data_IF_758648063163
#
_entry.id   IF_758648063163
#
_cell.length_a   1.000
_cell.length_b   1.000
_cell.length_c   1.000
_cell.angle_alpha   90.00
_cell.angle_beta   90.00
_cell.angle_gamma   90.00
#
_symmetry.space_group_name_H-M   'P 1'
#
loop_
_entity.id
_entity.type
_entity.pdbx_description
1 polymer ?
#
# COMPACT_ATOMS: atom_id res chain seq x y z
N UNK A 1 15.02 2.21 -14.83
CA UNK A 1 13.65 1.97 -14.40
C UNK A 1 13.33 2.84 -13.04
N UNK A 2 14.15 2.49 -12.00
CA UNK A 2 14.08 3.60 -10.42
C UNK A 2 14.24 4.73 -10.52
N UNK A 3 14.97 5.45 -11.21
CA UNK A 3 14.96 6.61 -11.38
C UNK A 3 13.90 7.81 -12.51
N UNK A 4 13.57 6.73 -12.77
CA UNK A 4 12.26 6.84 -13.99
C UNK A 4 11.29 7.18 -13.23
N UNK A 5 11.03 6.36 -12.46
CA UNK A 5 9.59 6.10 -12.13
C UNK A 5 9.72 7.46 -10.36
N UNK A 6 10.92 7.18 -9.94
CA UNK A 6 11.04 8.52 -9.32
C UNK A 6 10.40 9.79 -9.86
N UNK A 7 11.03 10.22 -11.11
CA UNK A 7 10.82 11.21 -11.76
C UNK A 7 9.24 11.16 -12.34
N UNK A 8 8.71 10.09 -12.46
CA UNK A 8 7.25 10.09 -12.54
C UNK A 8 6.26 10.41 -11.45
N UNK A 9 7.02 10.21 -10.32
CA UNK A 9 6.14 10.29 -9.18
C UNK A 9 6.68 12.30 -8.50
N UNK A 10 7.71 12.39 -8.86
CA UNK A 10 7.97 14.07 -9.02
C UNK A 10 6.59 14.72 -10.16
N UNK A 11 6.68 14.27 -11.14
CA UNK A 11 5.66 15.06 -12.21
C UNK A 11 4.10 14.55 -11.55
N UNK A 12 3.91 13.67 -10.88
CA UNK A 12 2.51 13.54 -10.11
C UNK A 12 2.37 14.00 -8.99
N UNK A 13 3.69 15.17 -8.52
CA UNK A 13 3.13 16.23 -7.67
C UNK A 13 3.91 15.89 -6.09
N UNK A 14 4.33 14.50 -6.03
CA UNK A 14 5.17 14.03 -4.91
C UNK A 14 6.58 14.80 -4.76
N UNK A 15 6.78 15.65 -3.37
CA UNK A 15 7.99 16.50 -3.10
C UNK A 15 8.68 15.75 -1.93
N UNK A 16 10.10 15.56 -3.00
CA UNK A 16 11.18 14.68 -2.40
C UNK A 16 12.11 15.68 -1.88
N UNK A 17 12.69 15.32 -1.17
CA UNK A 17 13.53 16.47 0.13
C UNK A 17 14.96 16.90 -1.18
N UNK A 18 15.31 18.19 -1.43
CA UNK A 18 16.47 18.55 -2.32
C UNK A 18 17.78 18.88 -1.34
N UNK A 19 18.85 19.17 -1.83
CA UNK A 19 20.21 20.09 -1.40
C UNK A 19 20.12 21.39 -1.54
N UNK A 20 20.80 22.40 -0.56
CA UNK A 20 20.61 23.53 -1.08
C UNK A 20 21.11 24.03 -2.73
N UNK A 21 21.45 23.19 -3.55
CA UNK A 21 21.71 23.42 -4.76
C UNK A 21 20.88 22.77 -5.56
N UNK A 22 19.70 22.53 -5.08
CA UNK A 22 18.49 22.37 -5.98
C UNK A 22 18.23 20.56 -6.35
N UNK A 23 19.36 20.31 -6.19
CA UNK A 23 19.77 18.78 -6.59
C UNK A 23 18.75 17.49 -5.82
N UNK A 24 18.05 16.28 -5.94
CA UNK A 24 17.45 15.74 -5.04
C UNK A 24 18.73 14.96 -3.71
N UNK A 25 18.12 15.01 -2.73
CA UNK A 25 18.73 14.83 -1.68
C UNK A 25 18.94 12.96 -1.27
N UNK A 26 19.96 12.68 -1.72
CA UNK A 26 19.98 11.19 -1.40
C UNK A 26 20.67 10.40 -0.27
N UNK A 27 20.00 9.83 0.31
CA UNK A 27 20.98 8.88 1.48
C UNK A 27 20.92 7.65 0.95
N UNK A 28 22.00 7.22 2.09
CA UNK A 28 22.61 5.60 2.04
C UNK A 28 21.84 5.20 3.18
N UNK A 29 21.30 3.92 3.28
CA UNK A 29 21.22 3.17 4.18
C UNK A 29 21.70 2.19 4.48
N UNK A 30 21.72 1.18 5.66
CA UNK A 30 22.43 0.04 5.62
C UNK A 30 22.34 -1.09 4.83
N UNK A 31 23.53 -2.01 4.06
CA UNK A 31 23.41 -2.70 2.72
C UNK A 31 23.69 -1.83 1.33
N UNK A 32 23.40 -0.75 1.66
CA UNK A 32 23.72 0.22 0.24
C UNK A 32 25.35 0.67 -0.07
N UNK A 33 25.69 0.46 -1.04
CA UNK A 33 27.01 1.18 -1.36
C UNK A 33 27.01 2.69 -1.99
N UNK A 34 26.55 3.31 -2.30
CA UNK A 34 25.90 4.40 -2.94
C UNK A 34 24.54 4.89 -2.01
N UNK A 35 25.13 6.73 -2.19
CA UNK A 35 23.48 7.21 -2.02
C UNK A 35 22.48 7.12 -2.97
N UNK A 36 22.01 6.66 -3.00
CA UNK A 36 20.47 6.17 -4.21
C UNK A 36 19.13 6.53 -3.30
N UNK A 37 18.78 6.70 -2.05
CA UNK A 37 17.91 6.24 -1.30
C UNK A 37 17.30 8.17 -1.38
N UNK A 38 16.12 8.13 -2.30
CA UNK A 38 15.29 9.53 -2.35
C UNK A 38 14.27 9.43 -0.72
N UNK A 39 14.08 10.44 -0.33
CA UNK A 39 13.56 10.79 0.76
C UNK A 39 12.77 11.71 0.76
N UNK A 40 11.64 11.78 1.89
CA UNK A 40 10.87 13.35 1.85
C UNK A 40 10.64 13.34 3.70
N UNK A 41 10.98 14.49 4.16
CA UNK A 41 10.99 14.63 5.41
C UNK A 41 11.71 14.15 6.48
N UNK A 42 12.87 13.33 5.94
CA UNK A 42 13.21 12.34 6.59
C UNK A 42 12.33 10.92 5.92
N UNK A 43 11.62 10.61 7.32
CA UNK A 43 11.24 8.91 7.40
C UNK A 43 9.86 8.87 6.76
N UNK A 44 8.96 10.25 6.13
CA UNK A 44 7.73 10.63 5.61
C UNK A 44 7.97 10.13 4.32
N UNK A 45 8.47 9.62 3.58
CA UNK A 45 8.40 9.60 2.25
C UNK A 45 6.90 8.80 1.67
N UNK A 46 6.73 7.25 2.45
CA UNK A 46 5.50 7.20 2.17
C UNK A 46 4.16 7.51 2.23
N UNK A 47 4.17 8.54 2.98
CA UNK A 47 3.40 9.87 3.57
C UNK A 47 3.14 10.42 2.46
N UNK A 48 4.49 11.18 2.00
CA UNK A 48 4.36 12.41 1.19
C UNK A 48 3.84 11.45 -0.38
N UNK A 49 4.53 10.76 -0.55
CA UNK A 49 4.21 9.48 -2.16
C UNK A 49 2.24 9.60 -1.91
N UNK A 50 1.83 9.20 -1.14
CA UNK A 50 0.20 9.00 -0.37
C UNK A 50 -0.03 9.92 -0.85
N UNK A 51 0.39 11.25 -0.24
CA UNK A 51 -0.66 12.84 -0.32
C UNK A 51 -0.65 13.04 -1.72
N UNK A 52 0.55 12.77 -2.51
CA UNK A 52 0.63 13.24 -4.05
C UNK A 52 0.00 12.34 -4.97
N UNK A 53 -0.34 10.96 -4.73
CA UNK A 53 -1.06 9.81 -5.45
C UNK A 53 -2.68 10.46 -4.82
N UNK A 54 -2.96 10.25 -3.48
CA UNK A 54 -4.00 10.96 -3.56
C UNK A 54 -4.50 12.11 -3.90
N UNK A 55 -3.75 13.34 -3.72
CA UNK A 55 -3.75 14.64 -5.08
C UNK A 55 -4.63 13.95 -6.71
N UNK A 56 -4.12 13.62 -6.83
CA UNK A 56 -3.77 13.65 -8.71
C UNK A 56 -4.52 12.43 -9.08
N UNK A 57 -5.17 11.63 -8.18
CA UNK A 57 -6.36 10.94 -8.00
C UNK A 57 -7.57 11.58 -8.07
N UNK A 58 -7.75 12.92 -7.03
CA UNK A 58 -8.82 13.55 -6.84
C UNK A 58 -9.24 14.59 -8.02
N UNK A 59 -7.80 14.94 -8.69
CA UNK A 59 -7.66 15.60 -9.58
C UNK A 59 -8.71 14.87 -11.55
N UNK A 60 -8.43 13.57 -11.26
CA UNK A 60 -8.44 13.08 -12.08
C UNK A 60 -9.95 12.67 -12.49
N UNK A 61 -10.65 13.33 -13.79
CA UNK A 61 -12.37 13.40 -13.71
C UNK A 61 -12.65 11.94 -14.22
N UNK A 62 -11.54 11.17 -14.82
CA UNK A 62 -11.82 9.80 -15.33
C UNK A 62 -12.12 8.93 -14.04
N UNK A 63 -11.58 9.01 -13.13
CA UNK A 63 -11.64 8.18 -11.59
C UNK A 63 -12.84 8.17 -10.56
N UNK A 64 -13.54 6.87 -10.53
CA UNK A 64 -14.52 7.08 -9.51
C UNK A 64 -13.79 6.44 -8.36
N UNK A 65 -13.98 7.55 -7.13
CA UNK A 65 -13.35 6.45 -6.25
C UNK A 65 -14.38 6.30 -4.72
N UNK A 66 -14.78 5.33 -4.37
CA UNK A 66 -15.35 4.58 -3.64
C UNK A 66 -14.68 4.63 -2.40
N UNK A 67 -14.80 5.46 -1.23
CA UNK A 67 -14.43 4.97 0.08
C UNK A 67 -15.12 4.50 1.05
N UNK A 68 -14.50 3.68 2.08
CA UNK A 68 -15.54 3.01 3.07
C UNK A 68 -16.11 1.48 2.54
N UNK A 69 -15.56 1.36 1.34
CA UNK A 69 -15.84 -0.14 0.26
C UNK A 69 -15.01 -1.17 1.06
N UNK A 70 -15.65 -2.19 1.40
CA UNK A 70 -14.85 -3.20 1.97
C UNK A 70 -15.23 -4.26 0.57
N UNK A 71 -14.15 -4.47 0.01
CA UNK A 71 -14.44 -6.01 -1.54
C UNK A 71 -14.70 -6.94 -0.55
N UNK A 72 -15.66 -7.78 -1.06
CA UNK A 72 -15.90 -9.21 -0.05
C UNK A 72 -15.45 -10.38 -0.88
N UNK A 73 -15.69 -10.04 -2.72
CA UNK A 73 -15.44 -11.40 -3.87
C UNK A 73 -15.22 -10.80 -5.04
N UNK A 74 -14.49 -11.43 -5.84
CA UNK A 74 -14.63 -11.04 -7.32
C UNK A 74 -15.63 -12.01 -7.70
N UNK A 75 -16.18 -11.34 -9.05
CA UNK A 75 -16.96 -11.90 -9.60
C UNK A 75 -16.79 -12.52 -11.15
N UNK A 76 -16.74 -14.01 -10.71
CA UNK A 76 -16.35 -14.78 -12.14
C UNK A 76 -16.87 -14.14 -13.29
N UNK A 77 -16.14 -14.04 -14.35
CA UNK A 77 -16.42 -14.06 -15.55
C UNK A 77 -17.06 -14.87 -16.73
N UNK A 78 -17.41 -14.82 -17.76
CA UNK A 78 -17.35 -15.86 -18.79
C UNK A 78 -16.27 -16.25 -19.44
N UNK A 79 -15.45 -17.59 -19.69
CA UNK A 79 -14.23 -18.10 -20.02
C UNK A 79 -13.38 -18.25 -18.53
N UNK A 80 -13.85 -18.09 -17.41
CA UNK A 80 -13.24 -18.52 -16.21
C UNK A 80 -11.97 -16.92 -15.88
N UNK A 81 -12.43 -15.85 -16.50
CA UNK A 81 -11.87 -14.63 -16.40
C UNK A 81 -12.82 -14.46 -14.75
N UNK A 82 -12.15 -12.85 -14.48
CA UNK A 82 -13.13 -11.87 -13.40
C UNK A 82 -13.44 -10.98 -14.16
N UNK A 83 -14.70 -10.66 -13.66
CA UNK A 83 -16.04 -9.50 -14.64
C UNK A 83 -16.00 -8.81 -13.51
N UNK A 84 -15.43 -8.69 -12.18
CA UNK A 84 -15.86 -7.30 -11.49
C UNK A 84 -15.83 -7.71 -9.83
N UNK A 85 -16.04 -7.28 -9.11
CA UNK A 85 -15.74 -7.40 -7.87
C UNK A 85 -17.41 -6.82 -6.92
N UNK A 86 -17.66 -8.06 -6.15
CA UNK A 86 -18.97 -7.67 -4.93
C UNK A 86 -18.12 -6.87 -3.90
N UNK A 87 -18.93 -5.32 -2.93
CA UNK A 87 -18.33 -4.88 -2.38
C UNK A 87 -19.27 -4.73 -1.09
N UNK A 88 -19.29 -4.16 -0.46
CA UNK A 88 -19.99 -3.73 1.00
C UNK A 88 -19.48 -2.36 1.11
N UNK A 89 -20.48 -1.01 0.77
CA UNK A 89 -19.84 0.13 1.26
C UNK A 89 -20.71 0.28 2.63
N UNK A 90 -19.43 0.77 3.44
CA UNK A 90 -19.87 0.92 4.78
C UNK A 90 -19.92 2.50 5.23
N UNK A 91 -21.16 3.50 4.60
CA UNK A 91 -21.06 4.68 4.28
C UNK A 91 -22.28 4.73 4.89
N UNK A 92 -22.16 6.51 5.41
CA UNK A 92 -23.47 7.03 5.97
C UNK A 92 -23.77 7.58 4.58
N UNK A 93 -25.19 7.13 4.40
CA UNK A 93 -26.02 7.74 3.31
C UNK A 93 -26.24 6.99 2.34
N UNK A 94 -26.52 7.46 0.53
CA UNK A 94 -27.39 6.36 -0.03
C UNK A 94 -26.59 6.11 -0.66
N UNK A 95 -25.40 4.87 -0.61
CA UNK A 95 -24.63 4.10 -0.92
C UNK A 95 -24.69 3.05 0.25
N UNK A 96 -24.64 3.01 1.23
CA UNK A 96 -24.92 1.83 2.27
C UNK A 96 -25.51 0.66 1.36
N UNK A 97 -24.84 -0.37 1.81
CA UNK A 97 -24.95 -1.61 1.45
C UNK A 97 -24.10 -2.68 0.75
N UNK A 98 -24.63 -3.56 0.21
CA UNK A 98 -23.78 -4.51 -0.86
C UNK A 98 -23.95 -4.53 -2.10
N UNK A 99 -22.51 -4.19 -2.77
CA UNK A 99 -23.38 -4.58 -4.52
C UNK A 99 -22.13 -5.08 -5.08
N UNK A 100 -22.12 -4.91 -6.51
CA UNK A 100 -21.13 -5.13 -7.59
C UNK A 100 -20.64 -3.82 -8.69
N UNK A 101 -19.43 -3.69 -8.35
CA UNK A 101 -19.04 -2.79 -9.81
C UNK A 101 -18.07 -4.26 -10.92
N UNK A 102 -19.18 -4.36 -12.24
CA UNK A 102 -18.75 -4.85 -13.05
C UNK A 102 -17.84 -3.90 -14.05
N UNK A 103 -16.58 -4.62 -14.16
CA UNK A 103 -15.34 -3.81 -14.73
C UNK A 103 -14.81 -4.91 -15.89
N UNK A 104 -13.60 -4.53 -16.85
CA UNK A 104 -12.78 -5.31 -17.67
C UNK A 104 -11.60 -5.78 -17.15
N UNK A 105 -11.16 -5.41 -16.10
CA UNK A 105 -9.87 -6.04 -15.37
C UNK A 105 -10.56 -5.73 -13.85
N UNK A 106 -9.48 -6.42 -12.85
CA UNK A 106 -9.29 -5.91 -11.24
C UNK A 106 -7.71 -5.77 -11.05
N UNK A 107 -7.54 -4.52 -10.66
CA UNK A 107 -5.96 -4.60 -10.30
C UNK A 107 -6.33 -4.67 -8.41
N UNK A 108 -5.61 -5.89 -7.74
CA UNK A 108 -5.66 -6.20 -6.61
C UNK A 108 -4.38 -5.48 -6.19
N UNK A 109 -4.26 -4.14 -5.31
CA UNK A 109 -3.12 -3.48 -4.41
C UNK A 109 -3.81 -3.20 -3.03
N UNK A 110 -4.36 -4.73 -2.65
CA UNK A 110 -4.48 -4.50 -1.30
C UNK A 110 -3.85 -4.62 0.28
N UNK A 111 -2.21 -4.41 -0.25
CA UNK A 111 -1.32 -4.16 0.62
C UNK A 111 -1.45 -5.75 0.94
N UNK A 112 -0.44 -5.88 2.23
CA UNK A 112 -0.38 -7.27 2.71
C UNK A 112 -0.87 -7.83 3.51
N UNK A 113 -0.36 -8.98 4.59
CA UNK A 113 -1.37 -9.62 5.48
C UNK A 113 -0.94 -9.55 7.22
N UNK A 114 0.23 -8.34 7.08
CA UNK A 114 1.12 -8.51 8.58
C UNK A 114 0.09 -8.07 9.62
N UNK A 115 -1.54 -8.25 9.23
CA UNK A 115 -2.28 -7.85 10.73
C UNK A 115 -2.85 -9.46 11.49
N UNK A 116 -2.42 -10.68 10.04
CA UNK A 116 -2.37 -11.93 10.54
C UNK A 116 -1.76 -12.51 11.87
N UNK A 117 -0.46 -11.55 12.25
CA UNK A 117 0.23 -11.79 13.14
C UNK A 117 -0.09 -11.18 14.37
N UNK A 118 -0.08 -11.04 15.63
CA UNK A 118 -0.29 -10.82 16.89
C UNK A 118 0.21 -9.48 17.44
N UNK A 119 1.60 -9.13 16.39
CA UNK A 119 2.31 -7.63 16.76
C UNK A 119 3.09 -7.61 15.04
N UNK A 120 2.81 -6.54 14.51
CA UNK A 120 3.30 -6.09 13.37
C UNK A 120 3.21 -4.42 13.02
N UNK A 121 4.23 -3.74 12.02
CA UNK A 121 4.04 -2.50 12.10
C UNK A 121 3.66 -2.35 10.93
N UNK A 122 2.41 -3.63 10.55
CA UNK A 122 2.02 -2.97 8.99
C UNK A 122 0.58 -2.33 9.52
N UNK A 123 -0.22 -1.50 8.39
CA UNK A 123 -1.10 -0.59 8.66
C UNK A 123 -2.24 -1.63 9.13
N UNK A 124 -3.66 -1.23 10.44
CA UNK A 124 -4.53 -1.68 9.87
C UNK A 124 -5.20 -2.72 9.19
N UNK A 125 -5.14 -2.18 8.04
CA UNK A 125 -5.59 -3.05 6.83
C UNK A 125 -4.78 -3.63 6.26
N UNK A 126 -3.97 -3.97 6.25
CA UNK A 126 -2.79 -5.26 6.17
C UNK A 126 -3.36 -6.58 6.42
N UNK A 127 -4.90 -6.91 6.28
CA UNK A 127 -5.47 -7.96 6.62
C UNK A 127 -5.14 -9.57 5.46
N UNK A 128 -4.87 -9.41 4.65
CA UNK A 128 -4.12 -10.45 3.68
C UNK A 128 -5.82 -10.66 2.78
N UNK A 129 -6.68 -9.63 2.58
CA UNK A 129 -8.05 -10.09 1.88
C UNK A 129 -7.89 -10.52 0.46
N UNK A 130 -6.92 -9.25 -0.12
CA UNK A 130 -6.39 -9.38 -1.32
C UNK A 130 -6.07 -11.03 -1.78
N UNK A 131 -5.29 -11.17 -1.35
CA UNK A 131 -4.52 -12.56 -1.32
C UNK A 131 -5.44 -13.78 -1.09
N UNK A 132 -6.70 -13.71 0.14
CA UNK A 132 -8.05 -14.68 -0.17
C UNK A 132 -8.69 -14.55 -1.19
N UNK A 133 -9.09 -13.19 -1.75
CA UNK A 133 -9.57 -12.79 -2.99
C UNK A 133 -8.94 -13.61 -4.59
N UNK A 134 -7.57 -13.56 -4.33
CA UNK A 134 -7.26 -14.09 -5.57
C UNK A 134 -7.43 -15.77 -5.39
N UNK A 135 -7.12 -16.19 -4.33
CA UNK A 135 -6.69 -17.32 -4.37
C UNK A 135 -8.60 -18.30 -4.34
N UNK A 136 -9.68 -17.65 -3.60
CA UNK A 136 -10.86 -17.88 -3.96
C UNK A 136 -11.28 -18.05 -5.98
N UNK A 137 -10.58 -17.34 -6.50
CA UNK A 137 -10.36 -16.79 -7.83
C UNK A 137 -10.14 -17.69 -8.76
N UNK A 138 -9.30 -18.73 -8.05
CA UNK A 138 -8.35 -19.86 -8.24
C UNK A 138 -6.88 -19.12 -8.73
N UNK A 139 -6.50 -18.39 -8.52
CA UNK A 139 -4.83 -18.08 -8.39
C UNK A 139 -4.20 -18.92 -7.81
N UNK A 140 -2.93 -19.61 -7.92
CA UNK A 140 -2.00 -19.83 -7.26
C UNK A 140 -0.97 -19.28 -6.30
N UNK A 141 -1.23 -19.70 -5.51
CA UNK A 141 -0.10 -18.55 -4.47
C UNK A 141 0.94 -19.61 -3.93
N UNK A 142 1.81 -19.20 -3.80
CA UNK A 142 3.22 -19.57 -3.73
C UNK A 142 4.19 -18.73 -2.56
N UNK A 143 4.76 -19.42 -1.84
CA UNK A 143 5.95 -18.87 -1.40
C UNK A 143 5.59 -18.51 -0.04
N UNK A 144 4.79 -18.63 0.40
CA UNK A 144 3.73 -18.22 1.75
C UNK A 144 4.17 -18.10 2.89
N UNK A 145 5.31 -19.08 3.28
CA UNK A 145 6.34 -19.30 3.99
C UNK A 145 7.56 -18.23 4.25
N UNK A 146 7.57 -17.20 3.39
CA UNK A 146 8.72 -16.20 3.20
C UNK A 146 8.14 -15.28 3.52
N UNK A 147 8.10 -14.40 4.82
CA UNK A 147 7.61 -13.20 5.01
C UNK A 147 8.62 -12.29 5.67
N UNK A 148 8.93 -10.94 5.19
CA UNK A 148 9.80 -10.45 5.10
C UNK A 148 9.64 -9.65 7.07
N UNK A 149 10.57 -9.69 7.94
CA UNK A 149 10.16 -8.91 9.11
C UNK A 149 10.82 -7.41 8.88
N UNK A 150 10.60 -6.34 9.69
CA UNK A 150 11.17 -5.06 10.12
C UNK A 150 12.05 -6.33 11.30
N UNK A 151 13.81 -5.72 11.41
CA UNK A 151 14.51 -5.87 12.39
C UNK A 151 13.91 -5.23 13.55
N UNK A 152 13.94 -4.49 13.66
CA UNK A 152 13.86 -3.15 14.84
C UNK A 152 12.47 -2.58 15.08
N UNK A 153 11.61 -2.62 15.94
CA UNK A 153 10.46 -2.68 16.52
C UNK A 153 10.41 -2.12 17.76
N UNK A 154 9.92 -0.97 18.35
CA UNK A 154 9.01 -0.78 19.60
C UNK A 154 8.20 -1.74 20.19
N UNK A 155 8.64 -2.80 21.14
CA UNK A 155 7.55 -3.72 21.86
C UNK A 155 7.49 -2.70 23.12
N UNK A 156 5.73 -2.94 22.52
CA UNK A 156 5.07 -2.21 23.74
C UNK A 156 4.08 -2.97 24.83
N UNK A 157 4.57 -4.22 25.02
CA UNK A 157 4.36 -5.03 25.75
C UNK A 157 3.33 -6.03 25.11
N UNK A 158 2.58 -7.55 26.20
CA UNK A 158 1.82 -7.63 25.48
C UNK A 158 0.28 -7.65 25.30
N UNK A 159 0.13 -6.91 25.87
CA UNK A 159 -1.21 -6.11 25.75
C UNK A 159 -1.43 -5.31 24.64
N UNK A 160 -0.03 -4.96 24.18
CA UNK A 160 0.01 -4.00 22.40
C UNK A 160 -0.54 -4.87 21.50
N UNK A 161 -1.77 -4.20 21.07
CA UNK A 161 -2.35 -4.91 19.76
C UNK A 161 -2.26 -4.54 18.44
N UNK A 162 -2.80 -5.06 17.25
CA UNK A 162 -2.26 -3.91 16.23
C UNK A 162 -0.84 -3.45 15.72
N UNK A 163 -1.07 -2.16 14.87
CA UNK A 163 0.20 -1.87 14.49
C UNK A 163 1.42 -1.07 15.59
N UNK A 164 2.31 -1.89 15.43
CA UNK A 164 3.39 -1.47 16.48
C UNK A 164 4.66 0.13 16.17
N UNK A 165 4.90 0.63 16.45
CA UNK A 165 5.93 1.78 16.15
C UNK A 165 6.90 1.08 15.60
N UNK A 166 7.52 1.61 14.22
CA UNK A 166 8.48 1.28 13.89
C UNK A 166 9.61 2.03 14.50
N UNK A 167 10.71 1.53 14.02
CA UNK A 167 11.86 2.15 14.91
C UNK A 167 13.10 1.97 13.51
N UNK A 168 13.17 3.38 12.73
CA UNK A 168 13.80 3.48 11.85
C UNK A 168 15.32 2.96 11.41
N UNK A 169 15.61 2.52 10.39
CA UNK A 169 16.99 2.04 10.25
C UNK A 169 18.03 2.44 10.42
N UNK A 170 17.55 4.15 9.89
CA UNK A 170 18.73 5.02 10.58
C UNK A 170 19.43 5.24 11.89
N UNK A 171 19.11 4.41 12.69
CA UNK A 171 19.26 4.02 14.26
C UNK A 171 20.76 2.91 14.06
N UNK A 172 21.16 2.24 13.28
CA UNK A 172 21.67 1.33 13.36
C UNK A 172 22.82 0.98 12.45
N UNK A 173 23.22 2.52 12.10
CA UNK A 173 24.50 3.06 11.65
C UNK A 173 24.54 2.36 9.98
#
# INVERSE_FOLDING_TARGET
EGPDAVRELIALGTRFDHTAAGELSLTREGGHLRDRIAHAGGDATGAEIQRAMVAAVAAAPDIEVVEHALVLDLVPGEGGGVAGVTLHVMGEGQRDGVGAALCRAVVLASGGLGQVYSSTTNPAVATGDGMALALRAGAVLRDLEFVQFHPTVMWLGRESRGQQPLISEAVRG
#
